data_IF_212920403190
#
_entry.id   IF_212920403190
#
_cell.length_a   1.000
_cell.length_b   1.000
_cell.length_c   1.000
_cell.angle_alpha   90.00
_cell.angle_beta   90.00
_cell.angle_gamma   90.00
#
_symmetry.space_group_name_H-M   'P 1'
#
loop_
_entity.id
_entity.type
_entity.pdbx_description
1 polymer ?
#
# COMPACT_ATOMS: atom_id res chain seq x y z
N UNK A 1 15.33 -9.82 -3.50
CA UNK A 1 14.31 -8.82 -3.49
C UNK A 1 13.54 -9.45 -2.23
N UNK A 2 12.92 -8.50 -1.39
CA UNK A 2 11.99 -7.99 -0.56
C UNK A 2 11.15 -7.64 -1.08
N UNK A 3 9.38 -7.96 -0.47
CA UNK A 3 8.13 -8.04 -0.75
C UNK A 3 7.60 -7.99 0.58
N UNK A 4 7.15 -6.81 0.99
CA UNK A 4 6.36 -6.56 2.13
C UNK A 4 4.92 -6.81 1.63
N UNK A 5 3.57 -7.48 2.14
CA UNK A 5 2.55 -7.48 1.85
C UNK A 5 1.36 -6.89 2.84
N UNK A 6 0.52 -5.88 2.31
CA UNK A 6 -0.78 -5.25 3.29
C UNK A 6 -2.18 -5.57 2.42
N UNK A 7 -2.69 -5.85 3.56
CA UNK A 7 -4.43 -6.01 2.86
C UNK A 7 -4.65 -4.62 2.97
N UNK A 8 -5.16 -4.47 2.07
CA UNK A 8 -6.57 -2.90 1.82
C UNK A 8 -7.81 -3.38 2.08
N UNK A 9 -8.88 -3.17 2.52
CA UNK A 9 -10.02 -3.19 2.85
C UNK A 9 -11.07 -1.97 3.10
N UNK A 10 -10.38 -1.22 3.51
CA UNK A 10 -11.32 -0.05 4.03
C UNK A 10 -10.86 0.63 2.45
N UNK A 11 -12.59 0.92 2.50
CA UNK A 11 -13.26 1.57 0.76
C UNK A 11 -13.83 2.57 1.42
N UNK A 12 -13.30 4.16 0.55
CA UNK A 12 -14.69 4.58 0.55
C UNK A 12 -14.55 5.40 -0.54
N UNK A 13 -16.01 5.62 -1.22
CA UNK A 13 -16.00 5.77 -2.57
C UNK A 13 -15.32 4.91 -3.65
N UNK A 14 -14.30 5.30 -4.63
CA UNK A 14 -13.84 3.97 -5.45
C UNK A 14 -12.20 4.04 -4.62
N UNK A 15 -12.04 4.84 -3.65
CA UNK A 15 -10.52 5.00 -3.24
C UNK A 15 -10.54 3.59 -1.89
N UNK A 16 -9.84 3.18 -1.98
CA UNK A 16 -8.92 2.05 -0.91
C UNK A 16 -8.00 2.71 -0.34
N UNK A 17 -7.90 2.37 1.12
CA UNK A 17 -6.85 2.97 2.12
C UNK A 17 -6.74 1.96 2.75
N UNK A 18 -4.74 2.28 3.16
CA UNK A 18 -4.40 2.18 4.47
C UNK A 18 -3.53 3.08 5.09
N UNK A 19 -3.13 2.62 6.52
CA UNK A 19 -4.03 1.95 7.32
C UNK A 19 -5.80 2.27 7.72
N UNK A 20 -6.18 1.35 8.37
CA UNK A 20 -7.91 1.52 9.08
C UNK A 20 -7.48 2.40 10.19
N UNK A 21 -6.37 1.90 10.74
CA UNK A 21 -6.19 3.22 12.16
C UNK A 21 -4.48 3.26 12.06
N UNK A 22 -3.92 4.00 12.93
CA UNK A 22 -2.65 4.39 13.24
C UNK A 22 -1.64 3.26 13.67
N UNK A 23 -0.38 2.75 12.92
CA UNK A 23 0.27 1.66 12.69
C UNK A 23 1.41 2.15 12.99
N UNK A 24 2.09 1.99 14.10
CA UNK A 24 3.67 2.17 14.50
C UNK A 24 4.22 0.82 13.90
N UNK A 25 3.85 -0.06 13.56
CA UNK A 25 4.64 -1.20 13.17
C UNK A 25 4.62 -1.18 11.63
N UNK A 26 3.45 -0.53 10.81
CA UNK A 26 3.73 -0.65 9.71
C UNK A 26 4.79 0.76 9.22
N UNK A 27 4.42 1.71 10.10
CA UNK A 27 5.50 2.88 9.52
C UNK A 27 7.08 1.76 10.07
N UNK A 28 7.55 1.10 10.71
CA UNK A 28 9.10 0.69 11.35
C UNK A 28 9.21 -0.18 10.50
N UNK A 29 8.15 -0.56 9.61
CA UNK A 29 8.71 -1.91 8.47
C UNK A 29 8.49 -0.78 7.35
N UNK A 30 7.89 0.24 6.77
CA UNK A 30 8.44 0.93 5.68
C UNK A 30 9.86 1.64 6.25
N UNK A 31 10.37 1.65 7.21
CA UNK A 31 11.84 2.25 7.08
C UNK A 31 13.00 1.50 7.71
N UNK A 32 12.45 -0.22 7.49
CA UNK A 32 13.17 -0.85 6.99
C UNK A 32 13.23 -1.72 5.62
N UNK A 33 12.30 -1.06 4.97
CA UNK A 33 12.23 -1.59 3.13
C UNK A 33 13.04 -0.88 2.26
N UNK A 34 12.92 0.74 3.33
CA UNK A 34 13.60 2.04 2.83
C UNK A 34 15.94 1.72 3.51
N UNK A 35 16.05 0.68 4.48
CA UNK A 35 17.39 0.48 4.63
C UNK A 35 17.14 -0.76 3.50
N UNK A 36 16.31 -1.76 3.23
CA UNK A 36 16.87 -2.36 2.44
C UNK A 36 17.63 -2.32 0.64
N UNK A 37 16.13 -1.20 0.41
CA UNK A 37 16.20 -0.40 -0.83
C UNK A 37 18.07 0.81 -0.98
N UNK A 38 18.33 1.13 0.54
CA UNK A 38 19.63 1.82 0.56
C UNK A 38 20.76 0.97 0.25
N UNK A 39 20.55 -0.62 0.93
CA UNK A 39 21.90 -1.09 0.86
C UNK A 39 22.10 -2.09 -0.65
N UNK A 40 21.24 -1.64 -1.60
CA UNK A 40 21.18 -2.27 -2.89
C UNK A 40 20.18 -2.93 -3.76
N UNK A 41 19.38 -3.60 -2.77
CA UNK A 41 19.00 -5.19 -2.87
C UNK A 41 17.35 -3.62 -3.14
N UNK A 42 16.49 -4.55 -3.96
CA UNK A 42 15.31 -4.29 -4.76
C UNK A 42 14.59 -4.80 -3.08
N UNK A 43 13.11 -3.78 -2.96
CA UNK A 43 12.47 -3.90 -2.12
C UNK A 43 11.36 -3.19 -2.62
N UNK A 44 10.03 -4.36 -2.41
CA UNK A 44 8.66 -3.57 -2.75
C UNK A 44 8.00 -3.86 -1.88
N UNK A 45 7.01 -3.15 -2.23
CA UNK A 45 5.36 -3.22 -0.53
C UNK A 45 4.07 -3.49 -1.56
N UNK A 46 3.68 -4.08 -1.65
CA UNK A 46 2.28 -4.87 -2.28
C UNK A 46 1.14 -5.12 -1.23
N UNK A 47 0.77 -3.61 -2.00
CA UNK A 47 -1.05 -3.87 -1.45
C UNK A 47 -1.80 -4.86 -2.07
N UNK A 48 -2.16 -5.82 -1.53
CA UNK A 48 -3.13 -6.87 -1.74
C UNK A 48 -4.91 -5.85 -1.70
N UNK A 49 -6.01 -5.60 -2.28
CA UNK A 49 -6.69 -4.86 -2.80
C UNK A 49 -7.89 -5.70 -2.79
N UNK A 50 -8.66 -6.11 -1.23
CA UNK A 50 -9.00 -7.63 -0.85
C UNK A 50 -11.05 -6.70 -0.95
N UNK A 51 -10.62 -5.62 -1.60
CA UNK A 51 -12.34 -5.46 -1.36
C UNK A 51 -12.62 -5.03 -3.14
N UNK A 52 -13.97 -5.71 -3.54
CA UNK A 52 -14.66 -5.28 -4.94
C UNK A 52 -14.80 -3.79 -5.56
N UNK A 53 -15.03 -3.25 -4.41
CA UNK A 53 -15.54 -1.70 -4.62
C UNK A 53 -14.11 -0.70 -4.98
N UNK A 54 -13.05 -1.29 -4.65
CA UNK A 54 -11.89 -0.39 -4.55
C UNK A 54 -11.15 -0.33 -5.90
N UNK A 55 -11.04 0.79 -6.53
CA UNK A 55 -10.40 1.11 -7.99
C UNK A 55 -9.05 1.77 -8.00
N UNK A 56 -8.57 2.58 -6.77
CA UNK A 56 -8.02 3.74 -7.02
C UNK A 56 -7.18 3.47 -5.05
N UNK A 57 -5.78 2.80 -5.27
CA UNK A 57 -5.22 3.42 -3.69
C UNK A 57 -4.58 4.47 -3.22
N UNK A 58 -5.07 4.86 -2.04
CA UNK A 58 -3.86 5.87 -1.57
C UNK A 58 -3.71 5.67 0.06
N UNK A 59 -2.44 6.05 0.45
CA UNK A 59 -2.36 5.90 2.18
C UNK A 59 -3.51 6.96 2.70
N UNK A 60 -4.53 6.41 4.02
CA UNK A 60 -4.90 7.19 4.56
C UNK A 60 -4.35 8.19 5.13
N UNK A 61 -3.85 9.09 5.02
CA UNK A 61 -3.57 10.27 5.32
C UNK A 61 -4.35 10.66 6.90
N UNK A 62 -5.41 10.71 6.63
CA UNK A 62 -6.70 11.37 7.61
C UNK A 62 -6.82 10.23 8.76
N UNK A 63 -6.29 9.08 8.52
CA UNK A 63 -6.47 8.03 9.77
C UNK A 63 -4.29 7.65 10.17
N UNK A 64 -3.62 8.14 9.43
CA UNK A 64 -2.00 7.76 9.70
C UNK A 64 -1.21 8.83 8.55
N UNK A 65 -1.57 9.85 9.11
CA UNK A 65 -0.73 11.47 8.53
C UNK A 65 0.86 10.53 8.54
N UNK A 66 1.65 10.02 9.33
CA UNK A 66 2.86 9.63 9.30
C UNK A 66 3.31 8.57 8.58
N UNK A 67 2.31 7.90 8.33
CA UNK A 67 2.49 6.17 7.95
C UNK A 67 2.10 6.88 6.34
N UNK A 68 1.05 7.70 5.87
CA UNK A 68 0.86 7.92 4.56
C UNK A 68 2.33 9.16 3.62
N UNK A 69 3.11 10.04 5.06
CA UNK A 69 4.31 10.32 4.71
C UNK A 69 5.42 9.35 4.41
N UNK A 70 5.61 8.26 5.25
CA UNK A 70 6.78 7.34 5.47
C UNK A 70 6.62 6.66 4.16
N UNK A 71 5.41 6.41 3.98
CA UNK A 71 5.32 6.11 2.12
C UNK A 71 5.78 6.50 0.65
N UNK A 72 5.53 7.89 0.83
CA UNK A 72 5.93 8.94 0.29
C UNK A 72 7.77 8.58 0.43
N UNK A 73 8.17 9.00 1.33
CA UNK A 73 9.44 9.07 1.55
C UNK A 73 10.18 7.63 1.30
N UNK A 74 9.49 6.29 1.20
CA UNK A 74 10.30 5.12 0.90
C UNK A 74 10.14 5.00 -0.69
N UNK A 75 8.92 5.77 -1.14
CA UNK A 75 8.99 5.70 -3.14
C UNK A 75 10.25 6.61 -3.07
N UNK A 76 10.42 7.67 -2.66
CA UNK A 76 11.72 8.98 -3.14
C UNK A 76 12.93 8.41 -2.38
N UNK A 77 13.21 6.88 -1.64
CA UNK A 77 14.18 6.37 -1.65
C UNK A 77 14.19 4.92 -2.25
N UNK A 78 13.66 4.53 -3.51
CA UNK A 78 13.36 3.39 -3.70
C UNK A 78 12.48 2.45 -3.77
N UNK A 79 11.97 2.20 -3.12
CA UNK A 79 11.04 1.21 -2.94
C UNK A 79 9.97 1.43 -3.41
N UNK A 80 9.40 0.18 -4.29
CA UNK A 80 8.69 0.04 -4.86
C UNK A 80 7.13 -0.21 -4.42
N UNK A 81 6.16 0.86 -4.90
CA UNK A 81 4.78 0.46 -4.26
C UNK A 81 3.64 -0.11 -5.66
N UNK A 82 3.26 -1.05 -5.35
CA UNK A 82 2.47 -1.64 -6.03
C UNK A 82 1.27 -1.88 -5.17
N UNK A 83 -0.18 -1.72 -5.84
CA UNK A 83 -1.66 -1.97 -5.44
C UNK A 83 -2.20 -2.65 -6.70
N UNK A 84 -2.30 -4.53 -5.97
CA UNK A 84 -3.32 -5.04 -6.75
C UNK A 84 -4.52 -5.45 -6.18
N UNK A 85 -5.87 -5.40 -7.51
CA UNK A 85 -7.16 -5.74 -6.82
C UNK A 85 -7.19 -7.02 -7.32
N UNK A 86 -7.61 -8.09 -6.12
CA UNK A 86 -8.47 -8.98 -5.92
C UNK A 86 -9.36 -9.50 -6.72
N UNK A 87 -10.07 -10.39 -7.35
CA UNK A 87 -10.67 -10.66 -7.80
C UNK A 87 -11.53 -11.89 -7.26
N UNK A 88 -12.60 -11.65 -6.70
CA UNK A 88 -13.23 -12.26 -5.32
C UNK A 88 -14.65 -12.92 -5.83
N UNK A 89 -14.73 -14.62 -5.67
CA UNK A 89 -16.28 -15.50 -5.64
C UNK A 89 -16.34 -15.89 -4.58
N UNK A 90 -17.35 -16.64 -4.14
CA UNK A 90 -17.40 -17.67 -3.26
C UNK A 90 -16.50 -18.78 -2.89
N UNK A 91 -16.35 -19.35 -4.08
CA UNK A 91 -15.01 -20.30 -4.26
C UNK A 91 -13.40 -20.01 -4.60
N UNK A 92 -13.61 -18.72 -4.65
CA UNK A 92 -11.81 -18.30 -5.35
C UNK A 92 -11.66 -16.61 -5.30
N UNK A 93 -10.51 -16.93 -4.68
CA UNK A 93 -9.75 -15.50 -4.63
C UNK A 93 -8.54 -15.48 -5.56
N UNK A 94 -8.27 -14.23 -6.23
CA UNK A 94 -6.91 -13.59 -7.43
C UNK A 94 -6.55 -12.49 -7.22
N UNK A 95 -5.39 -12.30 -7.42
CA UNK A 95 -4.90 -10.91 -7.48
C UNK A 95 -5.00 -10.72 -9.03
N UNK A 96 -5.35 -10.22 -9.68
CA UNK A 96 -5.61 -10.23 -11.02
C UNK A 96 -5.52 -8.95 -11.72
N UNK A 97 -5.65 -7.82 -11.05
CA UNK A 97 -5.51 -6.32 -11.79
C UNK A 97 -4.70 -5.40 -11.16
N UNK A 98 -3.99 -4.68 -11.96
CA UNK A 98 -3.05 -3.74 -11.06
C UNK A 98 -4.20 -2.02 -10.99
N UNK A 99 -3.86 -1.76 -10.00
CA UNK A 99 -4.72 -0.23 -9.64
C UNK A 99 -3.87 0.43 -9.44
N UNK A 100 -4.55 1.99 -9.56
CA UNK A 100 -3.39 3.02 -9.51
C UNK A 100 -2.95 3.38 -8.40
N UNK A 101 -1.92 4.21 -8.11
CA UNK A 101 -1.55 4.27 -6.74
C UNK A 101 -1.44 5.49 -6.51
N UNK A 102 -2.03 6.54 -5.44
CA UNK A 102 -2.21 7.76 -5.22
C UNK A 102 -1.49 8.38 -4.10
N UNK A 103 -0.42 8.74 -3.98
CA UNK A 103 0.23 9.05 -3.01
C UNK A 103 -0.36 10.43 -2.42
N UNK A 104 -0.60 11.21 -3.18
CA UNK A 104 -1.53 12.60 -2.76
C UNK A 104 -2.25 13.25 -3.28
N UNK A 105 -3.55 12.73 -2.85
CA UNK A 105 -5.23 12.79 -3.05
C UNK A 105 -5.07 14.39 -3.22
N UNK A 106 -5.33 15.32 -3.82
CA UNK A 106 -5.97 16.44 -3.85
C UNK A 106 -4.94 17.67 -4.04
N UNK A 107 -3.28 17.34 -4.42
CA UNK A 107 -2.80 18.37 -5.21
C UNK A 107 -2.99 18.70 -6.86
#
# INVERSE_FOLDING_TARGET
>A
CYIEVKSVTLAEKEYGYFPDAVTTRGQKHLRELMAVAANGDRAVILFAVLHSAIDRFSPAHHIDARYAQLLTEARDKGVEILAWKAELSTTKMTLNKPIAVVLNPGK
#
